data_IF_990310561535
#
_entry.id   IF_990310561535
#
_cell.length_a   1.000
_cell.length_b   1.000
_cell.length_c   1.000
_cell.angle_alpha   90.00
_cell.angle_beta   90.00
_cell.angle_gamma   90.00
#
_symmetry.space_group_name_H-M   'P 1'
#
loop_
_entity.id
_entity.type
_entity.pdbx_description
1 polymer ?
#
# COMPACT_ATOMS: atom_id res chain seq x y z
N UNK A 1 -5.48 20.58 -14.04
CA UNK A 1 -5.07 19.07 -12.90
C UNK A 1 -3.67 19.43 -12.99
N UNK A 2 -2.83 19.06 -11.91
CA UNK A 2 -1.04 19.30 -12.15
C UNK A 2 -0.54 18.26 -11.91
N UNK A 3 0.72 17.90 -12.63
CA UNK A 3 1.35 16.94 -12.84
C UNK A 3 2.61 16.90 -12.48
N UNK A 4 3.34 16.06 -12.24
CA UNK A 4 4.23 15.83 -11.24
C UNK A 4 5.42 14.74 -12.06
N UNK A 5 6.38 14.81 -12.27
CA UNK A 5 7.44 13.44 -12.53
C UNK A 5 7.63 12.39 -11.64
N UNK A 6 7.61 11.10 -11.88
CA UNK A 6 7.81 9.95 -11.28
C UNK A 6 9.43 10.19 -10.81
N UNK A 7 9.61 10.46 -9.50
CA UNK A 7 11.48 10.37 -9.55
C UNK A 7 12.05 8.88 -9.95
N UNK A 8 12.91 9.24 -10.78
CA UNK A 8 13.77 7.99 -11.02
C UNK A 8 13.31 7.75 -12.43
N UNK A 9 12.21 9.09 -12.87
CA UNK A 9 11.31 8.52 -13.98
C UNK A 9 10.78 9.75 -14.82
N UNK A 10 11.58 10.98 -14.85
CA UNK A 10 11.42 12.53 -15.07
C UNK A 10 11.68 12.22 -16.22
N UNK A 11 11.02 13.37 -17.44
CA UNK A 11 10.87 13.21 -18.63
C UNK A 11 10.53 11.60 -19.58
N UNK A 12 10.13 11.02 -18.73
CA UNK A 12 9.09 9.99 -19.32
C UNK A 12 7.92 9.81 -18.80
N UNK A 13 7.19 10.16 -17.14
CA UNK A 13 6.25 9.64 -16.61
C UNK A 13 5.80 10.19 -15.68
N UNK A 14 5.14 10.67 -15.84
CA UNK A 14 4.50 12.02 -14.82
C UNK A 14 2.74 10.90 -13.75
N UNK A 15 2.90 11.46 -13.32
CA UNK A 15 1.59 11.12 -11.71
C UNK A 15 0.73 12.48 -11.28
N UNK A 16 -0.45 12.50 -10.92
CA UNK A 16 -0.83 13.72 -10.70
C UNK A 16 -1.74 12.75 -8.67
N UNK A 17 -2.10 13.90 -8.26
CA UNK A 17 -2.65 13.44 -7.05
C UNK A 17 -4.30 13.05 -6.72
N UNK A 18 -4.72 12.66 -7.81
CA UNK A 18 -5.76 11.08 -8.07
C UNK A 18 -5.12 9.76 -8.19
N UNK A 19 -3.79 10.05 -8.71
CA UNK A 19 -3.39 8.61 -8.76
C UNK A 19 -3.25 8.16 -10.04
N UNK A 20 -3.96 9.09 -11.19
CA UNK A 20 -3.44 8.68 -12.85
C UNK A 20 -2.19 8.74 -13.24
N UNK A 21 -1.37 8.01 -14.28
CA UNK A 21 -0.20 8.39 -14.43
C UNK A 21 -0.41 8.06 -15.84
N UNK A 22 0.39 9.19 -16.33
CA UNK A 22 0.51 9.68 -17.96
C UNK A 22 1.93 9.18 -18.47
N UNK A 23 2.42 8.58 -19.49
CA UNK A 23 3.48 8.68 -20.43
C UNK A 23 3.85 10.37 -21.09
N UNK A 24 4.80 10.46 -21.22
CA UNK A 24 5.13 11.80 -21.70
C UNK A 24 5.84 11.57 -23.16
N UNK A 25 5.60 12.29 -24.38
CA UNK A 25 5.74 12.17 -25.59
C UNK A 25 7.30 11.49 -25.08
N UNK A 26 8.35 10.89 -26.07
CA UNK A 26 9.63 10.43 -25.99
C UNK A 26 10.20 9.30 -27.21
N UNK A 27 11.45 9.57 -27.30
CA UNK A 27 12.09 8.86 -28.55
C UNK A 27 12.60 7.77 -27.75
N UNK A 28 12.80 6.09 -28.44
CA UNK A 28 13.82 5.19 -27.60
C UNK A 28 14.56 4.74 -28.58
N UNK A 29 15.69 4.91 -28.59
CA UNK A 29 16.85 4.28 -29.54
C UNK A 29 16.93 2.77 -29.39
N UNK A 30 16.60 1.80 -30.55
CA UNK A 30 17.29 0.50 -30.69
C UNK A 30 18.27 0.52 -31.57
N UNK A 31 19.12 -1.08 -31.23
CA UNK A 31 20.30 -1.04 -31.99
C UNK A 31 19.97 -0.45 -34.23
N UNK A 32 18.88 -0.61 -34.39
CA UNK A 32 18.78 -0.69 -35.76
C UNK A 32 17.93 0.28 -36.04
N UNK A 33 17.51 1.63 -35.19
CA UNK A 33 16.31 2.88 -35.30
C UNK A 33 16.34 3.44 -33.92
N UNK A 34 15.28 4.44 -34.02
CA UNK A 34 14.54 5.20 -33.21
C UNK A 34 12.84 4.95 -33.62
N UNK A 35 12.28 4.46 -32.29
CA UNK A 35 10.88 4.79 -32.39
C UNK A 35 10.61 5.88 -31.19
N UNK A 36 9.46 6.68 -32.53
CA UNK A 36 8.31 7.93 -31.29
C UNK A 36 7.60 7.03 -30.58
N UNK A 37 7.57 7.52 -28.96
CA UNK A 37 6.25 7.16 -28.03
C UNK A 37 5.58 7.99 -27.95
N UNK A 38 4.30 8.32 -28.62
CA UNK A 38 3.24 9.17 -28.28
C UNK A 38 3.11 9.21 -26.66
N UNK A 39 2.95 10.49 -25.82
CA UNK A 39 1.98 10.32 -24.45
C UNK A 39 1.11 10.31 -24.61
N UNK A 40 0.72 9.29 -23.34
CA UNK A 40 -0.90 9.00 -23.06
C UNK A 40 -0.99 8.45 -21.46
N UNK A 41 -1.93 8.59 -21.17
CA UNK A 41 -2.36 7.87 -19.88
C UNK A 41 -2.54 6.15 -19.54
N UNK A 42 -1.82 5.74 -18.57
CA UNK A 42 -1.39 4.35 -18.81
C UNK A 42 -2.49 3.87 -18.00
N UNK A 43 -2.81 2.30 -18.31
CA UNK A 43 -3.50 1.52 -18.10
C UNK A 43 -3.81 1.14 -16.57
N UNK A 44 -4.13 1.40 -15.07
CA UNK A 44 -3.49 0.69 -14.10
C UNK A 44 -4.08 -0.59 -14.25
N UNK A 45 -3.38 -1.61 -13.54
CA UNK A 45 -3.90 -2.92 -13.02
C UNK A 45 -4.08 -3.78 -11.97
N UNK A 46 -5.06 -4.15 -11.80
CA UNK A 46 -5.15 -4.67 -10.41
C UNK A 46 -4.35 -5.74 -9.72
N UNK A 47 -4.07 -5.47 -8.66
CA UNK A 47 -2.98 -6.54 -8.01
C UNK A 47 -3.82 -8.00 -7.91
N UNK A 48 -4.97 -8.15 -7.81
CA UNK A 48 -5.69 -9.24 -7.38
C UNK A 48 -5.85 -9.13 -6.09
N UNK A 49 -5.45 -8.47 -5.39
CA UNK A 49 -5.77 -7.95 -3.90
C UNK A 49 -6.08 -6.87 -3.61
N UNK A 50 -6.48 -5.98 -4.51
CA UNK A 50 -7.61 -4.84 -4.65
C UNK A 50 -6.68 -3.67 -4.80
N UNK A 51 -5.08 -3.64 -4.92
CA UNK A 51 -4.18 -2.52 -4.84
C UNK A 51 -3.92 -2.28 -6.50
N UNK A 52 -3.65 -0.94 -7.16
CA UNK A 52 -3.75 -0.75 -8.24
C UNK A 52 -2.43 -0.38 -8.29
N UNK A 53 -2.02 -1.15 -9.33
CA UNK A 53 -0.84 -1.03 -10.12
C UNK A 53 -0.36 -0.40 -11.57
N UNK A 54 0.83 -0.13 -11.82
CA UNK A 54 1.00 0.57 -13.28
C UNK A 54 2.41 0.05 -13.19
N UNK A 55 2.84 -0.43 -14.93
CA UNK A 55 4.12 -0.97 -14.84
C UNK A 55 4.55 0.63 -16.05
N UNK A 56 6.22 0.67 -15.63
CA UNK A 56 7.02 2.30 -16.53
C UNK A 56 7.85 1.61 -16.85
N UNK A 57 8.79 1.76 -17.87
CA UNK A 57 9.52 1.08 -18.46
C UNK A 57 10.40 2.30 -18.91
N UNK A 58 11.84 2.31 -18.30
CA UNK A 58 13.01 2.79 -18.56
C UNK A 58 14.18 1.86 -18.75
N UNK A 59 15.09 1.97 -19.90
CA UNK A 59 16.23 1.79 -20.97
C UNK A 59 15.75 0.19 -20.85
N UNK A 60 14.80 0.12 -21.84
CA UNK A 60 14.28 -1.55 -22.08
C UNK A 60 14.34 -2.30 -20.76
N UNK A 61 14.01 -1.75 -19.27
CA UNK A 61 13.89 -2.69 -18.44
C UNK A 61 12.32 -2.11 -17.84
N UNK A 62 11.34 -2.91 -17.47
CA UNK A 62 10.14 -2.63 -16.93
C UNK A 62 9.94 -3.00 -15.50
N UNK A 63 9.78 -2.30 -15.10
CA UNK A 63 9.13 -2.21 -13.43
C UNK A 63 7.61 -1.88 -12.78
N UNK A 64 7.26 -2.88 -11.77
CA UNK A 64 5.96 -2.50 -11.56
C UNK A 64 5.74 -1.45 -10.00
N UNK A 65 4.99 -0.83 -9.75
CA UNK A 65 4.61 0.11 -9.21
C UNK A 65 3.31 0.13 -8.67
N UNK A 66 3.32 0.01 -7.30
CA UNK A 66 1.75 0.00 -6.61
C UNK A 66 1.36 2.24 -6.81
N UNK A 67 0.29 2.44 -7.29
CA UNK A 67 -0.15 3.44 -7.26
C UNK A 67 -0.26 4.26 -5.87
N UNK A 68 -0.74 3.92 -4.79
CA UNK A 68 -0.28 4.24 -3.54
C UNK A 68 1.19 5.08 -3.10
N UNK A 69 1.48 4.10 -3.47
CA UNK A 69 3.13 4.08 -2.93
C UNK A 69 3.74 5.01 -4.10
N UNK A 70 3.55 5.56 -5.22
CA UNK A 70 4.10 6.70 -6.53
C UNK A 70 3.09 7.98 -5.79
N UNK A 71 1.72 7.71 -5.45
CA UNK A 71 0.99 9.20 -4.77
C UNK A 71 1.91 9.29 -3.52
N UNK A 72 1.79 9.20 -2.72
CA UNK A 72 2.53 9.07 -1.36
C UNK A 72 4.08 9.84 -1.72
N UNK A 73 4.93 8.95 -2.92
CA UNK A 73 5.93 9.42 -2.32
C UNK A 73 6.38 10.69 -3.09
N UNK A 74 5.65 11.06 -4.16
CA UNK A 74 5.35 12.25 -5.12
C UNK A 74 4.75 13.61 -4.01
N UNK A 75 3.90 13.40 -2.99
CA UNK A 75 3.05 14.22 -2.65
C UNK A 75 2.78 14.63 -1.03
N UNK A 76 3.01 13.30 -0.49
CA UNK A 76 3.49 13.34 1.00
C UNK A 76 4.57 13.06 1.69
N UNK A 77 4.48 13.73 2.60
CA UNK A 77 6.38 14.13 2.89
C UNK A 77 5.91 13.04 4.62
N UNK A 78 7.26 12.42 4.46
CA UNK A 78 7.78 11.19 5.14
C UNK A 78 8.73 11.48 6.34
N UNK A 79 9.08 12.46 7.28
CA UNK A 79 9.90 12.86 7.82
C UNK A 79 10.45 11.78 9.08
N UNK A 80 9.24 10.93 9.43
CA UNK A 80 9.51 9.72 10.37
C UNK A 80 9.90 8.31 8.99
N UNK A 81 10.27 8.62 7.96
CA UNK A 81 10.94 7.59 6.99
C UNK A 81 9.80 6.53 7.45
N UNK A 82 8.28 6.55 7.58
CA UNK A 82 7.42 5.31 7.73
C UNK A 82 7.91 4.39 6.59
N UNK A 83 7.46 3.32 6.77
CA UNK A 83 7.76 2.01 5.79
C UNK A 83 6.19 1.88 5.13
N UNK A 84 5.16 2.16 5.42
CA UNK A 84 4.08 1.76 4.72
C UNK A 84 3.08 2.93 4.34
N UNK A 85 2.16 2.82 3.74
CA UNK A 85 1.14 4.02 3.05
C UNK A 85 -0.27 2.79 3.43
N UNK A 86 -1.09 3.79 4.03
CA UNK A 86 -2.31 3.18 4.58
C UNK A 86 -3.08 4.27 3.64
N UNK A 87 -4.24 3.31 3.44
CA UNK A 87 -6.07 4.04 2.65
C UNK A 87 -6.40 4.41 3.82
N UNK A 88 -6.60 5.55 4.33
CA UNK A 88 -7.39 6.35 5.37
C UNK A 88 -9.10 6.13 5.01
N UNK A 89 -9.58 5.86 4.40
CA UNK A 89 -11.35 4.91 3.97
C UNK A 89 -10.81 3.67 4.37
N UNK A 90 -10.05 2.79 4.17
CA UNK A 90 -9.59 1.40 3.86
C UNK A 90 -9.64 1.22 2.70
N UNK A 91 -10.38 1.91 1.29
CA UNK A 91 -10.57 1.57 0.04
C UNK A 91 -9.43 1.83 -0.88
N UNK A 92 -8.49 0.22 -1.27
CA UNK A 92 -7.34 0.44 -1.32
C UNK A 92 -7.29 0.50 -3.34
N UNK A 93 -8.92 0.92 -3.71
CA UNK A 93 -8.65 1.50 -5.47
C UNK A 93 -8.75 3.00 -4.95
N UNK A 94 -8.71 3.56 -4.06
CA UNK A 94 -9.07 5.22 -3.91
C UNK A 94 -7.62 5.62 -3.83
N UNK A 95 -6.91 5.76 -4.47
CA UNK A 95 -5.26 6.38 -4.55
C UNK A 95 -5.05 7.96 -4.45
N UNK A 96 -6.06 8.25 -4.10
CA UNK A 96 -6.06 10.13 -4.04
C UNK A 96 -5.36 10.74 -2.94
N UNK A 97 -4.35 11.41 -2.93
CA UNK A 97 -3.38 11.55 -1.72
C UNK A 97 -4.26 12.14 -0.43
N UNK A 98 -5.69 13.06 -0.48
CA UNK A 98 -6.39 12.98 0.72
C UNK A 98 -6.98 11.65 0.96
N UNK A 99 -6.51 10.30 0.63
CA UNK A 99 -7.05 9.53 1.30
C UNK A 99 -5.91 8.74 1.90
N UNK A 100 -4.65 9.16 1.74
CA UNK A 100 -3.42 8.21 1.87
C UNK A 100 -2.50 9.10 2.71
N UNK A 101 -1.91 8.24 3.78
CA UNK A 101 -1.05 8.69 4.99
C UNK A 101 0.32 7.67 4.93
N UNK A 102 1.59 8.29 5.33
CA UNK A 102 2.84 7.10 5.94
C UNK A 102 2.59 6.78 7.08
N UNK A 103 2.65 5.59 7.14
CA UNK A 103 2.14 4.69 8.69
C UNK A 103 3.34 3.65 9.01
N UNK A 104 3.54 3.98 10.61
CA UNK A 104 4.21 2.71 10.83
C UNK A 104 3.58 1.25 10.81
N UNK A 105 3.97 -0.01 10.54
CA UNK A 105 3.37 -0.81 10.49
C UNK A 105 2.49 -1.03 11.59
N UNK A 106 2.66 -1.05 12.97
CA UNK A 106 2.08 -0.70 14.58
C UNK A 106 0.63 0.13 14.54
N UNK A 107 0.67 1.33 13.42
CA UNK A 107 -0.44 2.16 13.17
C UNK A 107 -1.21 1.22 12.54
N UNK A 108 -0.77 0.71 11.35
CA UNK A 108 -1.44 0.45 10.16
C UNK A 108 -2.60 -0.95 10.50
N UNK A 109 -1.82 -1.78 11.38
CA UNK A 109 -2.44 -2.74 12.15
C UNK A 109 -3.58 -2.32 12.84
N UNK A 110 -3.20 -1.44 13.57
CA UNK A 110 -4.41 -0.73 14.66
C UNK A 110 -5.81 0.17 13.40
N UNK A 111 -5.44 0.51 12.45
CA UNK A 111 -6.04 1.30 11.83
C UNK A 111 -7.36 -0.01 10.79
N UNK A 112 -6.20 -1.10 10.38
CA UNK A 112 -6.99 -2.13 9.93
C UNK A 112 -7.82 -3.00 11.09
N UNK A 113 -7.64 -3.06 12.14
CA UNK A 113 -8.49 -4.00 13.00
C UNK A 113 -9.71 -3.11 13.35
N UNK A 114 -9.89 -1.45 13.40
CA UNK A 114 -10.72 -0.10 13.71
C UNK A 114 -11.36 -0.49 12.62
N UNK A 115 -10.85 -0.81 11.40
CA UNK A 115 -12.15 -1.15 10.05
C UNK A 115 -12.61 -2.64 9.76
N UNK A 116 -12.50 -3.02 10.86
CA UNK A 116 -12.48 -4.65 10.99
C UNK A 116 -12.23 -5.33 9.56
N UNK A 117 -11.05 -4.95 9.04
CA UNK A 117 -9.94 -5.34 7.69
C UNK A 117 -9.81 -6.54 7.60
N UNK A 118 -9.57 -7.06 9.14
CA UNK A 118 -8.73 -8.55 9.32
C UNK A 118 -9.15 -9.55 8.48
N UNK A 119 -8.58 -10.01 7.57
CA UNK A 119 -8.88 -11.35 6.89
C UNK A 119 -8.55 -12.94 8.20
N UNK A 120 -9.71 -13.04 8.06
CA UNK A 120 -9.94 -14.48 9.36
C UNK A 120 -9.55 -15.29 8.66
N UNK A 121 -8.46 -16.00 8.44
CA UNK A 121 -8.01 -17.33 8.31
C UNK A 121 -8.73 -18.14 9.12
N UNK A 122 -9.34 -19.72 9.02
CA UNK A 122 -9.56 -20.88 9.75
C UNK A 122 -8.39 -21.29 9.83
N UNK A 123 -7.38 -21.32 10.82
CA UNK A 123 -6.65 -22.11 10.79
C UNK A 123 -6.64 -23.66 11.88
N UNK A 124 -6.58 -24.89 11.66
CA UNK A 124 -6.59 -25.75 12.52
C UNK A 124 -5.99 -26.11 13.29
N UNK A 125 -4.97 -25.22 13.28
CA UNK A 125 -4.22 -25.86 14.72
C UNK A 125 -4.31 -24.48 15.83
N UNK A 126 -5.47 -23.73 15.68
CA UNK A 126 -5.28 -22.87 16.61
C UNK A 126 -5.36 -23.10 18.15
N UNK A 127 -4.30 -23.16 18.97
CA UNK A 127 -4.38 -23.41 20.47
C UNK A 127 -5.42 -22.74 21.17
N UNK A 128 -5.56 -23.07 22.42
CA UNK A 128 -6.46 -22.51 23.63
C UNK A 128 -6.34 -20.85 23.34
N UNK A 129 -6.89 -19.87 22.74
CA UNK A 129 -6.48 -18.70 22.94
C UNK A 129 -6.99 -17.81 24.07
N UNK A 130 -6.58 -17.23 25.39
CA UNK A 130 -6.74 -16.99 26.59
C UNK A 130 -6.86 -15.12 26.52
N UNK A 131 -7.50 -14.35 26.95
CA UNK A 131 -7.45 -13.32 26.57
C UNK A 131 -5.64 -12.44 27.19
N UNK A 132 -4.48 -13.56 28.05
CA UNK A 132 -3.64 -12.92 28.70
C UNK A 132 -2.43 -13.45 27.43
N UNK A 133 -3.12 -14.40 26.62
CA UNK A 133 -1.64 -14.82 25.14
C UNK A 133 -2.57 -14.30 24.31
N UNK A 134 -3.36 -13.87 23.99
CA UNK A 134 -4.34 -13.25 22.88
C UNK A 134 -3.27 -11.55 23.20
N UNK A 135 -3.36 -10.58 24.50
CA UNK A 135 -2.41 -9.65 24.84
C UNK A 135 -0.67 -9.47 24.27
N UNK A 136 -0.20 -10.85 24.90
CA UNK A 136 1.29 -10.99 24.36
C UNK A 136 1.39 -11.24 22.92
N UNK A 137 0.79 -11.96 22.54
CA UNK A 137 0.70 -12.31 20.83
C UNK A 137 0.13 -10.64 19.73
N UNK A 138 -0.44 -10.13 20.49
CA UNK A 138 -0.58 -8.70 19.93
C UNK A 138 0.53 -7.50 20.21
N UNK A 139 1.08 -7.52 21.32
CA UNK A 139 1.68 -7.15 21.43
C UNK A 139 3.10 -7.21 20.72
N UNK A 140 3.68 -8.27 20.95
CA UNK A 140 4.78 -8.79 19.78
C UNK A 140 4.95 -8.49 18.84
N UNK A 141 3.25 -8.57 17.61
CA UNK A 141 3.29 -8.04 16.71
C UNK A 141 3.12 -7.24 16.33
N UNK A 142 2.83 -6.13 17.32
CA UNK A 142 3.24 -4.75 17.34
C UNK A 142 4.25 -4.39 16.84
N UNK A 143 5.08 -4.88 18.00
CA UNK A 143 6.95 -4.77 18.27
C UNK A 143 7.74 -5.49 17.07
N UNK A 144 7.25 -6.23 16.21
CA UNK A 144 7.80 -7.10 15.38
C UNK A 144 7.40 -6.34 14.14
N UNK A 145 6.02 -5.79 14.01
CA UNK A 145 5.79 -5.49 12.69
C UNK A 145 4.76 -5.78 11.75
N UNK A 146 4.46 -7.78 12.56
CA UNK A 146 3.61 -8.96 11.72
C UNK A 146 2.50 -8.28 11.66
N UNK A 147 1.86 -9.00 10.85
CA UNK A 147 0.36 -9.67 10.67
C UNK A 147 0.19 -10.59 11.32
N UNK A 148 -1.16 -10.19 12.24
CA UNK A 148 -1.70 -11.82 12.87
C UNK A 148 -2.81 -12.25 11.86
N UNK A 149 -2.82 -13.50 12.06
CA UNK A 149 -4.20 -13.95 11.41
C UNK A 149 -4.56 -14.58 12.58
N UNK A 150 -6.21 -14.13 12.83
CA UNK A 150 -7.15 -14.57 13.94
C UNK A 150 -7.91 -15.15 13.14
N UNK A 151 -8.38 -16.17 14.32
CA UNK A 151 -9.19 -17.16 13.71
C UNK A 151 -10.56 -16.93 14.70
N UNK A 152 -11.70 -17.09 13.07
CA UNK A 152 -13.36 -16.37 13.81
C UNK A 152 -13.51 -16.51 15.41
N UNK A 153 -13.40 -17.59 15.90
CA UNK A 153 -13.47 -18.35 16.85
C UNK A 153 -12.50 -17.57 18.16
N UNK A 154 -11.47 -16.64 18.14
CA UNK A 154 -10.83 -16.09 19.07
C UNK A 154 -10.68 -14.10 18.77
N UNK A 155 -11.62 -14.12 17.11
CA UNK A 155 -11.89 -12.75 17.63
C UNK A 155 -12.73 -12.09 18.79
N UNK A 156 -12.97 -12.74 19.19
CA UNK A 156 -14.01 -12.27 20.50
C UNK A 156 -12.63 -11.94 21.65
N UNK A 157 -11.90 -12.77 21.86
CA UNK A 157 -11.24 -13.11 22.73
C UNK A 157 -9.82 -11.28 22.35
N UNK A 158 -9.29 -11.57 21.00
CA UNK A 158 -8.37 -10.51 20.63
C UNK A 158 -8.96 -9.30 20.65
N UNK A 159 -10.82 -9.05 20.45
CA UNK A 159 -11.10 -7.47 20.07
C UNK A 159 -11.20 -7.23 21.84
N UNK A 160 -11.46 -7.89 22.85
CA UNK A 160 -11.63 -7.61 24.12
C UNK A 160 -10.24 -7.41 24.93
N UNK A 161 -9.08 -8.03 24.77
CA UNK A 161 -7.70 -7.99 24.83
C UNK A 161 -7.19 -6.22 24.14
N UNK A 162 -7.86 -6.02 22.98
CA UNK A 162 -7.70 -4.79 22.29
C UNK A 162 -8.14 -3.73 23.50
N UNK A 163 -9.28 -3.97 23.68
CA UNK A 163 -9.89 -2.80 24.65
C UNK A 163 -8.93 -2.29 25.89
N UNK A 164 -8.46 -3.40 26.25
CA UNK A 164 -7.33 -3.33 27.42
C UNK A 164 -6.12 -2.62 27.63
N UNK A 165 -5.86 -2.36 26.03
CA UNK A 165 -4.26 -1.63 25.48
C UNK A 165 -4.87 -0.04 25.64
N UNK A 166 -5.83 0.28 25.48
CA UNK A 166 -6.34 1.81 25.20
C UNK A 166 -6.46 2.49 26.74
N UNK A 167 -5.97 2.17 27.80
CA UNK A 167 -6.22 2.61 28.65
C UNK A 167 -4.88 2.51 29.68
#
# INVERSE_FOLDING_TARGET
MKWFDIKGYEGLYQINQNGEVRGLPHYTKFKNGTAYHNGKLLKLHDSGKGYLKVDLCKDGKQKRFFIHRLVAGTFIDNPNNYPQVNHISGNKKDNRVENLEWVSASTNVKHAVSMGLFHITEDKNSWKLTEENALETLNNAILEGNSIVISPRDFGVYKSAFQKVEV
#
